data_IF_489731529190
#
_entry.id   IF_489731529190
#
_cell.length_a   1.000
_cell.length_b   1.000
_cell.length_c   1.000
_cell.angle_alpha   90.00
_cell.angle_beta   90.00
_cell.angle_gamma   90.00
#
_symmetry.space_group_name_H-M   'P 1'
#
loop_
_entity.id
_entity.type
_entity.pdbx_description
1 polymer ?
#
# COMPACT_ATOMS: atom_id res chain seq x y z
N UNK A 1 -5.90 5.81 -1.97
CA UNK A 1 -5.70 4.00 -2.12
C UNK A 1 -4.57 4.39 -1.19
N UNK A 2 -4.31 2.91 -0.36
CA UNK A 2 -3.53 2.42 0.16
C UNK A 2 -2.90 1.09 -0.52
N UNK A 3 -1.60 0.55 -0.41
CA UNK A 3 -1.22 -0.46 -1.00
C UNK A 3 -0.07 -1.07 0.00
N UNK A 4 0.61 -2.27 0.36
CA UNK A 4 1.28 -2.93 0.32
C UNK A 4 1.92 -4.09 -0.37
N UNK A 5 3.46 -4.40 -0.90
CA UNK A 5 3.72 -4.88 -1.44
C UNK A 5 4.39 -6.13 0.00
N UNK A 6 4.30 -7.12 -0.54
CA UNK A 6 4.78 -8.02 0.85
C UNK A 6 5.57 -9.68 0.56
N UNK A 7 6.41 -9.57 0.38
CA UNK A 7 7.57 -10.81 0.32
C UNK A 7 7.66 -11.61 1.55
N UNK A 8 7.41 -13.02 1.47
CA UNK A 8 7.72 -14.34 2.02
C UNK A 8 8.66 -14.92 1.42
N UNK A 9 9.92 -16.08 1.86
CA UNK A 9 10.65 -16.69 1.71
C UNK A 9 10.10 -17.78 1.56
N UNK A 10 9.89 -18.34 0.02
CA UNK A 10 9.03 -19.30 -0.77
C UNK A 10 8.35 -19.61 -1.03
N UNK A 11 7.45 -17.75 -1.08
CA UNK A 11 5.97 -17.50 -1.53
C UNK A 11 6.39 -16.33 -2.33
N UNK A 12 5.32 -16.61 -3.43
CA UNK A 12 5.21 -15.38 -4.23
C UNK A 12 4.92 -14.29 -3.42
N UNK A 13 5.21 -13.57 -4.76
CA UNK A 13 5.29 -11.63 -3.33
C UNK A 13 3.57 -11.12 -3.71
N UNK A 14 3.20 -10.28 -2.81
CA UNK A 14 1.39 -10.22 -2.61
C UNK A 14 1.76 -8.57 -3.21
N UNK A 15 0.59 -8.28 -3.94
CA UNK A 15 0.42 -6.33 -3.90
C UNK A 15 -1.15 -6.62 -3.25
N UNK A 16 -1.17 -5.97 -1.96
CA UNK A 16 -2.82 -5.98 -0.85
C UNK A 16 -3.16 -4.42 -0.94
N UNK A 17 -4.22 -4.20 -0.99
CA UNK A 17 -4.52 -2.97 -1.85
C UNK A 17 -5.93 -2.61 -0.84
N UNK A 18 -6.11 -0.73 -0.50
CA UNK A 18 -7.64 -0.83 -0.42
C UNK A 18 -7.95 0.57 -1.34
N UNK A 19 -9.13 0.52 -1.61
CA UNK A 19 -9.59 1.89 -2.51
C UNK A 19 -10.58 2.82 -1.75
N UNK A 20 -10.51 3.96 -1.38
CA UNK A 20 -11.98 4.18 -1.03
C UNK A 20 -12.29 5.27 -1.78
N UNK A 21 -13.53 4.99 -2.25
CA UNK A 21 -14.47 6.05 -3.25
C UNK A 21 -15.15 6.81 -2.27
N UNK A 22 -14.58 8.45 -2.72
CA UNK A 22 -15.31 9.33 -2.24
C UNK A 22 -16.51 9.78 -2.97
N UNK A 23 -17.84 9.92 -2.52
CA UNK A 23 -18.72 9.98 -3.27
C UNK A 23 -19.32 11.06 -3.18
N UNK A 24 -18.86 12.34 -2.60
CA UNK A 24 -19.17 13.60 -2.41
C UNK A 24 -19.26 14.30 -1.26
N UNK A 25 -20.01 15.61 -0.65
CA UNK A 25 -19.50 16.71 0.09
C UNK A 25 -20.25 16.02 1.35
N UNK A 26 -20.20 14.99 2.21
CA UNK A 26 -20.49 15.08 3.42
C UNK A 26 -19.48 15.85 4.19
N UNK A 27 -19.87 17.09 4.71
CA UNK A 27 -19.44 18.40 5.34
C UNK A 27 -18.92 17.59 7.07
N UNK A 28 -17.55 17.80 6.87
CA UNK A 28 -16.59 16.81 8.06
C UNK A 28 -16.17 15.66 7.65
N UNK A 29 -16.24 14.64 7.02
CA UNK A 29 -15.75 13.27 6.35
C UNK A 29 -14.01 13.79 5.92
N UNK A 30 -13.37 12.76 6.86
CA UNK A 30 -12.08 13.18 6.33
C UNK A 30 -11.58 12.34 4.86
N UNK A 31 -10.70 13.65 4.53
CA UNK A 31 -10.53 13.19 2.35
C UNK A 31 -9.47 11.92 3.16
N UNK A 32 -9.14 11.39 2.67
CA UNK A 32 -8.45 9.85 2.42
C UNK A 32 -8.31 8.52 2.81
N UNK A 33 -7.61 8.04 3.54
CA UNK A 33 -7.09 6.88 4.48
C UNK A 33 -7.09 6.99 5.82
N UNK A 34 -7.62 6.88 6.72
CA UNK A 34 -7.72 7.25 8.31
C UNK A 34 -6.55 6.17 8.95
N UNK A 35 -5.83 6.88 10.17
CA UNK A 35 -5.37 5.58 11.18
C UNK A 35 -6.06 3.85 10.83
N UNK A 36 -7.54 4.44 11.35
CA UNK A 36 -8.08 2.99 11.87
C UNK A 36 -8.17 1.65 10.23
N UNK A 37 -8.19 2.58 9.19
CA UNK A 37 -7.94 2.27 7.50
C UNK A 37 -6.98 1.36 7.34
N UNK A 38 -5.51 2.00 7.70
CA UNK A 38 -4.33 1.50 7.54
C UNK A 38 -4.03 0.44 8.68
N UNK A 39 -4.73 0.40 9.68
CA UNK A 39 -4.68 -0.71 11.12
C UNK A 39 -5.54 -1.80 10.20
N UNK A 40 -6.66 -1.20 9.69
CA UNK A 40 -7.25 -2.81 8.94
C UNK A 40 -6.57 -3.15 7.59
N UNK A 41 -6.14 -2.68 7.12
CA UNK A 41 -5.00 -2.70 5.92
C UNK A 41 -4.01 -3.73 6.41
N UNK A 42 -2.93 -3.47 7.67
CA UNK A 42 -2.15 -3.99 8.04
C UNK A 42 -2.70 -5.67 8.65
N UNK A 43 -4.00 -5.79 9.64
CA UNK A 43 -4.52 -6.78 9.77
C UNK A 43 -4.99 -7.77 9.08
N UNK A 44 -5.39 -7.47 7.85
CA UNK A 44 -5.76 -7.90 6.33
C UNK A 44 -4.47 -8.73 5.96
N UNK A 45 -3.66 -8.07 5.93
CA UNK A 45 -2.06 -8.36 5.49
C UNK A 45 -1.51 -9.19 6.48
N UNK A 46 -1.45 -9.45 7.28
CA UNK A 46 -1.24 -10.74 8.77
C UNK A 46 -2.05 -11.46 8.44
N UNK A 47 -3.74 -11.67 8.43
CA UNK A 47 -4.23 -12.71 7.86
C UNK A 47 -4.09 -13.52 6.95
N UNK A 48 -3.52 -12.74 6.07
CA UNK A 48 -3.48 -13.24 4.43
C UNK A 48 -1.82 -13.61 4.06
N UNK A 49 -0.64 -13.18 5.37
CA UNK A 49 0.36 -14.05 5.42
C UNK A 49 0.84 -14.88 6.55
N UNK A 50 -0.24 -15.10 6.99
CA UNK A 50 -0.03 -16.09 8.24
C UNK A 50 1.05 -16.10 9.32
N UNK A 51 1.83 -14.59 9.47
CA UNK A 51 2.63 -14.67 10.46
C UNK A 51 2.84 -13.23 10.99
N UNK A 52 4.09 -13.12 11.65
CA UNK A 52 4.35 -11.73 12.23
C UNK A 52 5.05 -11.08 10.39
N UNK A 53 4.85 -9.43 10.80
CA UNK A 53 5.07 -8.55 9.67
C UNK A 53 6.37 -7.81 10.47
N UNK A 54 7.01 -7.50 9.42
CA UNK A 54 7.74 -5.97 9.23
C UNK A 54 7.36 -5.09 8.30
N UNK A 55 6.81 -4.12 8.85
CA UNK A 55 6.30 -2.80 7.47
C UNK A 55 7.64 -1.70 7.90
N UNK A 56 8.13 -1.76 6.15
CA UNK A 56 8.48 -0.63 6.20
C UNK A 56 7.91 0.51 4.92
N UNK A 57 7.45 1.55 5.49
CA UNK A 57 6.80 2.56 4.94
C UNK A 57 7.59 4.29 5.07
N UNK A 58 7.00 4.94 4.30
CA UNK A 58 6.92 6.42 4.73
C UNK A 58 6.62 7.15 6.04
N UNK A 59 7.25 8.04 5.87
CA UNK A 59 6.25 9.21 7.02
C UNK A 59 5.30 10.07 6.72
N UNK A 60 4.46 9.57 5.87
CA UNK A 60 3.24 10.30 5.89
C UNK A 60 2.64 10.71 7.19
N UNK A 61 2.01 12.16 7.64
CA UNK A 61 1.48 12.34 8.58
C UNK A 61 0.65 11.39 9.72
N UNK A 62 -0.45 10.49 9.03
CA UNK A 62 -0.68 8.83 9.34
C UNK A 62 -0.08 8.65 9.51
N UNK A 63 0.64 7.86 9.20
CA UNK A 63 1.62 7.10 9.55
C UNK A 63 2.53 7.23 10.99
N UNK A 64 2.99 8.28 10.89
CA UNK A 64 3.32 8.56 12.17
C UNK A 64 2.67 9.43 13.36
N UNK A 65 1.47 9.72 13.35
CA UNK A 65 0.89 10.12 14.16
C UNK A 65 0.35 9.46 15.69
N UNK A 66 0.57 9.99 16.80
CA UNK A 66 0.32 9.10 17.93
C UNK A 66 -0.66 7.98 18.01
N UNK A 67 -2.26 8.24 17.17
CA UNK A 67 -3.15 7.03 17.40
C UNK A 67 -2.77 6.24 16.37
N UNK A 68 -1.71 6.32 15.43
CA UNK A 68 -1.20 5.40 14.45
C UNK A 68 -0.18 4.18 15.46
N UNK A 69 0.56 5.49 16.45
CA UNK A 69 1.71 4.41 17.20
C UNK A 69 0.58 3.53 18.31
N UNK A 70 -0.16 4.07 18.55
CA UNK A 70 -0.77 3.18 19.41
C UNK A 70 -1.26 2.28 18.34
N UNK A 71 -2.34 2.36 17.45
CA UNK A 71 -2.54 1.53 16.71
C UNK A 71 -1.48 0.06 17.07
N UNK A 72 -0.71 0.51 16.85
CA UNK A 72 1.17 0.06 16.60
C UNK A 72 1.27 -0.84 17.61
N UNK A 73 1.22 -0.67 18.60
CA UNK A 73 1.83 -0.73 19.42
C UNK A 73 0.88 -2.32 20.18
N UNK A 74 -0.43 -1.95 20.15
CA UNK A 74 -1.83 -3.05 20.58
C UNK A 74 -1.12 -4.33 19.32
N UNK A 75 -0.52 -4.32 18.67
CA UNK A 75 -0.33 -5.65 17.43
C UNK A 75 1.22 -5.97 18.00
N UNK A 76 1.36 -6.89 19.01
CA UNK A 76 2.82 -7.78 19.46
C UNK A 76 3.18 -8.56 17.62
N UNK A 77 1.95 -8.67 16.91
CA UNK A 77 2.97 -9.33 15.55
C UNK A 77 3.85 -8.47 14.72
N UNK A 78 3.93 -6.90 14.79
CA UNK A 78 4.28 -6.01 13.95
C UNK A 78 5.43 -5.03 14.60
N UNK A 79 6.63 -5.69 13.66
CA UNK A 79 7.21 -4.60 13.80
C UNK A 79 7.89 -3.72 12.42
N UNK A 80 7.72 -1.99 13.11
CA UNK A 80 7.69 -0.83 11.67
C UNK A 80 9.09 0.00 11.82
N UNK A 81 9.42 0.01 10.62
CA UNK A 81 10.73 0.58 10.36
C UNK A 81 10.15 2.09 9.78
N UNK A 82 10.51 2.91 9.27
CA UNK A 82 10.23 4.28 8.70
C UNK A 82 11.56 4.48 8.12
N UNK A 83 11.13 4.61 6.83
CA UNK A 83 12.25 5.06 5.83
C UNK A 83 12.82 6.38 5.97
N UNK A 84 13.60 6.91 5.73
CA UNK A 84 14.66 8.57 6.02
C UNK A 84 13.38 8.93 4.99
N UNK A 85 13.59 10.46 5.46
CA UNK A 85 12.39 11.48 5.00
C UNK A 85 13.30 11.90 3.58
N UNK A 86 12.08 12.16 2.35
CA UNK A 86 12.06 12.21 1.04
C UNK A 86 12.82 11.40 0.16
N UNK A 87 12.61 10.08 0.68
CA UNK A 87 13.29 8.82 0.06
C UNK A 87 12.54 8.31 -0.80
N UNK A 88 11.43 8.83 -1.26
CA UNK A 88 10.63 7.56 -2.68
C UNK A 88 10.91 6.89 -3.48
N UNK A 89 12.59 6.59 -3.59
CA UNK A 89 13.03 5.84 -4.59
C UNK A 89 12.69 4.23 -3.44
N UNK A 90 12.65 4.15 -2.11
CA UNK A 90 13.18 3.41 -1.54
C UNK A 90 12.05 2.59 -0.95
N UNK A 91 10.76 3.33 -1.66
CA UNK A 91 9.20 2.96 -1.30
C UNK A 91 8.62 1.69 -2.78
N UNK A 92 8.87 0.49 -2.91
CA UNK A 92 8.61 -0.25 -4.00
C UNK A 92 7.11 0.38 -4.39
N UNK A 93 6.44 0.79 -3.11
CA UNK A 93 4.29 1.21 -3.83
C UNK A 93 4.68 2.10 -4.83
N UNK A 94 5.61 3.42 -4.73
CA UNK A 94 5.69 4.25 -5.67
C UNK A 94 6.21 4.08 -7.21
N UNK A 95 6.09 2.52 -7.33
CA UNK A 95 6.35 1.97 -8.19
C UNK A 95 5.16 1.55 -9.07
N UNK A 96 4.29 1.13 -8.00
CA UNK A 96 3.26 0.55 -8.40
C UNK A 96 2.05 2.21 -8.90
N UNK A 97 2.13 3.12 -8.17
CA UNK A 97 1.82 4.23 -8.43
C UNK A 97 1.81 4.29 -10.12
N UNK A 98 3.15 4.99 -10.34
CA UNK A 98 3.88 5.30 -11.30
C UNK A 98 3.36 4.52 -12.61
N UNK A 99 3.09 2.70 -12.31
CA UNK A 99 2.47 1.99 -13.30
C UNK A 99 0.77 2.17 -13.30
N UNK A 100 0.49 2.23 -12.30
CA UNK A 100 -0.74 2.52 -12.28
C UNK A 100 -1.22 4.02 -13.15
N UNK A 101 -0.53 4.91 -13.15
CA UNK A 101 -1.01 6.38 -13.78
C UNK A 101 -0.47 5.94 -14.89
N UNK A 102 0.60 5.61 -15.60
CA UNK A 102 0.92 5.73 -16.75
C UNK A 102 0.06 4.54 -17.73
N UNK A 103 -0.27 3.54 -17.12
CA UNK A 103 -1.54 2.56 -17.58
C UNK A 103 -2.44 3.45 -17.76
N UNK A 104 -3.12 4.36 -17.12
CA UNK A 104 -4.33 5.37 -17.41
C UNK A 104 -4.06 6.13 -17.78
N UNK A 105 -2.82 6.70 -18.66
CA UNK A 105 -2.47 8.33 -19.44
C UNK A 105 -3.74 8.13 -20.53
N UNK A 106 -3.72 8.74 -21.12
CA UNK A 106 -4.50 9.30 -22.18
C UNK A 106 -5.90 8.24 -22.36
N UNK A 107 -6.87 7.81 -21.24
CA UNK A 107 -8.12 7.42 -20.79
C UNK A 107 -8.65 8.42 -20.82
N UNK A 108 -9.81 8.79 -21.16
CA UNK A 108 -11.05 9.52 -21.28
C UNK A 108 -12.24 8.58 -20.23
N UNK A 109 -12.44 8.45 -19.33
CA UNK A 109 -13.44 7.54 -18.67
C UNK A 109 -14.57 9.04 -18.24
N UNK A 110 -15.62 8.86 -18.08
CA UNK A 110 -16.75 9.78 -18.35
C UNK A 110 -17.17 9.65 -16.82
N UNK A 111 -16.97 8.86 -15.93
CA UNK A 111 -17.59 8.83 -14.75
C UNK A 111 -16.70 8.47 -13.59
N UNK A 112 -16.68 8.36 -11.88
CA UNK A 112 -15.75 8.11 -11.03
C UNK A 112 -15.80 6.87 -10.98
N UNK A 113 -16.87 6.32 -11.22
CA UNK A 113 -17.45 4.57 -11.21
C UNK A 113 -16.57 3.89 -11.86
N UNK A 114 -16.33 4.58 -13.26
CA UNK A 114 -15.43 3.76 -14.73
C UNK A 114 -14.26 3.50 -14.30
N UNK A 115 -13.83 4.68 -13.92
CA UNK A 115 -12.44 4.85 -13.52
C UNK A 115 -12.13 4.10 -12.73
N UNK A 116 -12.79 3.84 -11.09
CA UNK A 116 -12.47 3.17 -9.88
C UNK A 116 -12.62 1.97 -10.73
N UNK A 117 -13.63 1.58 -11.66
CA UNK A 117 -13.30 -0.23 -12.11
C UNK A 117 -12.33 -0.65 -12.74
N UNK A 118 -12.10 0.79 -14.17
CA UNK A 118 -10.58 0.89 -14.57
C UNK A 118 -9.41 0.36 -13.53
N UNK A 119 -8.87 1.63 -12.60
CA UNK A 119 -7.79 0.99 -11.42
C UNK A 119 -8.09 -0.41 -10.29
N UNK A 120 -9.33 -0.60 -10.23
CA UNK A 120 -9.69 -2.47 -9.95
C UNK A 120 -8.77 -2.77 -10.44
N UNK A 121 -9.01 -2.99 -11.86
CA UNK A 121 -9.34 -4.00 -12.66
C UNK A 121 -7.00 -4.27 -13.06
N UNK A 122 -7.12 -2.53 -13.30
CA UNK A 122 -5.30 -2.71 -13.36
C UNK A 122 -4.53 -3.12 -12.10
N UNK A 123 -4.89 -2.85 -10.72
CA UNK A 123 -4.06 -3.46 -9.63
C UNK A 123 -4.68 -4.77 -9.80
N UNK A 124 -5.67 -5.17 -9.60
CA UNK A 124 -6.17 -6.57 -9.81
C UNK A 124 -5.46 -7.26 -10.98
N UNK A 125 -4.72 -7.25 -12.44
CA UNK A 125 -3.88 -7.89 -13.11
C UNK A 125 -2.50 -7.52 -12.86
N UNK A 126 -2.00 -6.36 -11.82
CA UNK A 126 -0.83 -6.30 -11.34
C UNK A 126 -0.58 -7.46 -10.28
N UNK A 127 -1.63 -7.69 -9.52
CA UNK A 127 -1.18 -8.45 -8.66
C UNK A 127 -1.48 -10.02 -8.89
N UNK A 128 -1.42 -10.54 -10.17
CA UNK A 128 -1.07 -11.25 -10.74
C UNK A 128 0.19 -11.60 -11.32
N UNK A 129 1.34 -10.49 -11.47
CA UNK A 129 2.31 -10.22 -12.24
C UNK A 129 3.53 -10.60 -11.28
N UNK A 130 4.20 -11.58 -10.72
CA UNK A 130 4.82 -11.53 -9.53
C UNK A 130 6.29 -11.03 -9.88
N UNK A 131 6.79 -11.07 -11.05
CA UNK A 131 7.90 -10.69 -11.71
C UNK A 131 7.93 -8.90 -11.99
N UNK A 132 6.26 -8.25 -12.29
CA UNK A 132 6.48 -7.19 -11.64
C UNK A 132 6.81 -6.28 -10.81
N UNK A 133 6.02 -7.37 -9.61
CA UNK A 133 6.20 -6.72 -7.98
C UNK A 133 7.26 -7.17 -8.05
N UNK A 134 8.52 -8.06 -8.34
CA UNK A 134 9.91 -8.51 -8.07
C UNK A 134 10.54 -7.11 -8.66
N UNK A 135 10.37 -7.01 -9.84
CA UNK A 135 10.69 -6.00 -10.44
C UNK A 135 11.08 -4.60 -9.98
N UNK A 136 10.00 -4.49 -9.47
CA UNK A 136 9.34 -3.25 -8.44
C UNK A 136 10.17 -2.77 -7.41
N UNK A 137 10.46 -4.27 -6.22
CA UNK A 137 11.63 -4.12 -5.21
C UNK A 137 13.01 -4.03 -5.22
N UNK A 138 13.29 -4.78 -6.50
CA UNK A 138 14.68 -5.21 -6.80
C UNK A 138 15.13 -3.45 -7.09
N UNK A 139 14.05 -2.58 -7.56
CA UNK A 139 14.65 -0.95 -7.96
C UNK A 139 14.56 0.11 -7.06
N UNK A 140 14.56 -0.56 -5.68
CA UNK A 140 14.70 -0.29 -4.35
C UNK A 140 15.95 -0.22 -3.59
N UNK A 141 16.24 -1.47 -4.30
CA UNK A 141 17.89 -1.44 -3.52
C UNK A 141 17.83 -1.94 -2.28
N UNK A 142 16.99 -2.25 -1.55
CA UNK A 142 16.50 -2.83 -0.06
C UNK A 142 16.80 -4.05 0.03
N UNK A 143 17.55 -4.06 0.86
CA UNK A 143 17.97 -5.35 1.01
C UNK A 143 16.69 -5.36 2.31
N UNK A 144 15.89 -7.00 1.83
CA UNK A 144 14.96 -7.15 2.57
C UNK A 144 14.81 -8.06 3.84
N UNK A 145 16.14 -8.64 4.34
CA UNK A 145 16.26 -9.20 5.18
C UNK A 145 16.46 -8.99 6.04
N UNK A 146 15.86 -9.53 8.03
CA UNK A 146 16.17 -8.88 8.78
C UNK A 146 17.43 -8.57 9.36
N UNK A 147 17.91 -7.60 10.25
CA UNK A 147 19.06 -7.36 10.40
C UNK A 147 19.28 -8.44 11.80
#
# INVERSE_FOLDING_TARGET
MAALICTKTGHRPRLIYRIHLDRGPAKHRRKGFTETDYARLLDAAHQQLGGPLVLVWDNLNTHVSRTMRELIAARLWLTVYQLPAYAPELNPVEGVWSHLKRSLANLTKHSLDQLTALVKTRLKRMQYRPRLIEGLIAKTGLDLQPP
#
